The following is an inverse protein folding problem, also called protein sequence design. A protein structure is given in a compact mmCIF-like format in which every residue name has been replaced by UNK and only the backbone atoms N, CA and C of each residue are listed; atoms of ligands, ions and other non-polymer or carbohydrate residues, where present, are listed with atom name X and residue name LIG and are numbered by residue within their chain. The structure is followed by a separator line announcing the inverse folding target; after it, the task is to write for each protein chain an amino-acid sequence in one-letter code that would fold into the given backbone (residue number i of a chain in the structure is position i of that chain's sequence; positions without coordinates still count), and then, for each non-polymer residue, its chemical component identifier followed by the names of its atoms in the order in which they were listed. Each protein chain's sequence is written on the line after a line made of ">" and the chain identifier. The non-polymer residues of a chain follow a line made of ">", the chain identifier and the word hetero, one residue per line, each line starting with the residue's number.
data_IF_854879779033
#
_entry.id   IF_854879779033
#
_cell.length_a   1.000
_cell.length_b   1.000
_cell.length_c   1.000
_cell.angle_alpha   90.00
_cell.angle_beta   90.00
_cell.angle_gamma   90.00
#
_symmetry.space_group_name_H-M   'P 1'
#
loop_
_entity.id
_entity.type
_entity.pdbx_description
1 polymer ?
#
# COMPACT_ATOMS: atom_id res chain seq x y z
N UNK A 1 16.43 6.11 20.64
CA UNK A 1 16.15 5.23 21.35
C UNK A 1 16.18 4.00 20.77
N UNK A 2 16.26 3.42 21.86
CA UNK A 2 16.28 1.24 21.04
C UNK A 2 14.24 0.86 21.00
N UNK A 3 13.86 2.10 21.45
CA UNK A 3 12.64 1.38 22.03
C UNK A 3 11.84 2.07 20.04
N UNK A 4 12.16 3.19 19.62
CA UNK A 4 11.32 3.28 18.62
C UNK A 4 11.76 2.44 17.53
N UNK A 5 10.27 2.27 16.97
CA UNK A 5 9.90 1.11 16.12
C UNK A 5 10.23 1.68 14.33
N UNK A 6 10.67 0.76 13.58
CA UNK A 6 10.50 1.46 12.23
C UNK A 6 9.94 0.68 11.13
N UNK A 7 9.02 0.88 10.43
CA UNK A 7 8.43 0.35 9.41
C UNK A 7 8.47 0.88 8.26
N UNK A 8 8.12 -0.13 7.52
CA UNK A 8 7.94 0.05 5.60
C UNK A 8 6.83 0.14 5.05
N UNK A 9 6.07 1.29 4.98
CA UNK A 9 4.75 1.09 4.29
C UNK A 9 5.00 1.51 2.96
N UNK A 10 4.87 0.63 1.45
CA UNK A 10 4.70 0.85 0.71
C UNK A 10 3.86 0.37 -0.15
N UNK A 11 3.09 1.52 -1.05
CA UNK A 11 1.67 2.07 -2.02
C UNK A 11 2.44 1.12 -3.16
N UNK A 12 1.86 0.45 -4.06
CA UNK A 12 2.06 -0.35 -5.10
C UNK A 12 1.24 1.01 -6.46
N UNK A 13 2.65 0.67 -7.52
CA UNK A 13 1.44 1.23 -8.26
C UNK A 13 3.19 1.50 -9.44
N UNK A 14 2.59 2.45 -10.57
CA UNK A 14 3.22 2.01 -12.12
C UNK A 14 3.85 3.51 -12.02
N UNK A 15 5.27 3.25 -12.32
CA UNK A 15 5.48 5.03 -12.38
C UNK A 15 5.37 6.06 -14.44
N UNK A 16 5.12 6.47 -14.03
CA UNK A 16 4.58 7.30 -15.56
C UNK A 16 3.06 7.93 -15.39
N UNK A 17 3.37 9.75 -16.02
CA UNK A 17 2.07 10.17 -15.96
C UNK A 17 0.51 9.65 -16.25
N UNK A 18 0.73 8.56 -17.45
CA UNK A 18 -0.49 7.89 -17.82
C UNK A 18 -0.82 6.71 -17.25
N UNK A 19 -0.30 6.66 -15.62
CA UNK A 19 -0.66 5.85 -14.65
C UNK A 19 -1.13 6.38 -13.87
N UNK A 20 -1.03 8.01 -13.86
CA UNK A 20 -1.85 8.82 -12.52
C UNK A 20 -3.09 8.75 -12.43
N UNK A 21 -3.51 8.02 -11.36
CA UNK A 21 -5.17 8.35 -10.86
C UNK A 21 -5.84 6.84 -11.18
N UNK A 22 -4.90 5.70 -11.71
CA UNK A 22 -5.71 4.12 -12.46
C UNK A 22 -5.71 3.98 -11.20
N UNK A 23 -6.74 2.96 -10.78
CA UNK A 23 -7.35 1.69 -10.15
C UNK A 23 -6.05 1.13 -9.40
N UNK A 24 -5.02 0.67 -10.57
CA UNK A 24 -4.24 0.51 -10.12
C UNK A 24 -2.68 0.85 -9.39
N UNK A 25 -3.01 2.44 -8.91
CA UNK A 25 -2.24 3.40 -8.57
C UNK A 25 -2.77 3.67 -7.64
N UNK A 26 -3.57 2.99 -6.85
CA UNK A 26 -4.08 3.38 -5.57
C UNK A 26 -3.35 3.42 -4.46
N UNK A 27 -2.17 2.72 -4.52
CA UNK A 27 -1.34 1.85 -3.47
C UNK A 27 -0.82 3.35 -3.50
N UNK A 28 -0.29 3.97 -4.82
CA UNK A 28 0.59 5.86 -4.21
C UNK A 28 -0.41 6.60 -3.60
N UNK A 29 -1.73 6.78 -4.21
CA UNK A 29 -2.62 7.88 -3.64
C UNK A 29 -2.92 7.92 -2.21
N UNK A 30 -2.83 6.74 -1.25
CA UNK A 30 -2.74 6.05 -0.17
C UNK A 30 -1.88 6.62 0.98
N UNK A 31 -0.70 6.61 -0.07
CA UNK A 31 0.48 6.52 0.92
C UNK A 31 1.04 8.09 0.63
N UNK A 32 0.75 9.01 -0.71
CA UNK A 32 0.56 10.61 -0.47
C UNK A 32 0.24 10.88 0.21
N UNK A 33 -1.35 10.56 0.67
CA UNK A 33 -2.09 11.15 1.61
C UNK A 33 -2.18 11.16 3.09
N UNK A 34 -1.28 9.75 2.88
CA UNK A 34 -0.44 9.53 4.29
C UNK A 34 0.65 10.47 4.69
N UNK A 35 1.29 10.92 3.75
CA UNK A 35 2.68 12.04 4.19
C UNK A 35 2.33 12.91 3.75
N UNK A 36 1.31 13.59 3.07
CA UNK A 36 0.52 14.87 3.17
C UNK A 36 0.39 14.71 4.26
N UNK A 37 -0.83 14.31 5.17
CA UNK A 37 -1.16 14.48 6.69
C UNK A 37 -0.06 14.71 7.73
N UNK A 38 0.93 13.91 7.91
CA UNK A 38 2.06 14.97 9.19
C UNK A 38 3.12 15.42 8.33
N UNK A 39 2.99 16.24 7.03
CA UNK A 39 3.46 17.58 6.78
C UNK A 39 4.86 16.97 5.93
N UNK A 40 5.08 15.65 5.27
CA UNK A 40 6.27 15.24 4.70
C UNK A 40 6.15 15.70 3.51
N UNK A 41 7.60 15.05 3.11
CA UNK A 41 7.57 14.87 1.48
C UNK A 41 8.16 13.67 1.06
N UNK A 42 8.38 13.81 -0.06
CA UNK A 42 9.22 11.98 -0.48
C UNK A 42 9.96 12.87 -1.45
N UNK A 43 11.25 12.23 -1.36
CA UNK A 43 12.36 11.97 -2.36
C UNK A 43 12.68 11.31 -3.24
N UNK A 44 13.36 11.26 -4.22
CA UNK A 44 14.10 10.08 -5.27
C UNK A 44 14.94 9.66 -4.70
N UNK A 45 14.87 8.12 -4.35
CA UNK A 45 16.18 7.60 -4.19
C UNK A 45 16.05 6.35 -4.92
N UNK A 46 16.84 5.35 -4.50
CA UNK A 46 17.05 4.01 -4.77
C UNK A 46 16.07 2.88 -5.29
N UNK A 47 14.85 2.82 -6.15
CA UNK A 47 14.24 1.83 -6.26
C UNK A 47 13.05 2.87 -6.08
N UNK A 48 12.74 4.11 -6.05
CA UNK A 48 11.29 4.54 -5.97
C UNK A 48 11.68 5.74 -5.01
N UNK A 49 10.43 6.34 -4.78
CA UNK A 49 9.97 7.53 -3.94
C UNK A 49 9.89 7.41 -2.57
N UNK A 50 10.86 8.24 -1.60
CA UNK A 50 11.14 7.87 -0.41
C UNK A 50 10.56 9.04 0.71
N UNK A 51 9.41 9.11 1.50
CA UNK A 51 9.41 9.88 3.12
C UNK A 51 9.65 9.23 4.28
N UNK A 52 10.12 9.93 4.67
CA UNK A 52 10.58 9.50 5.88
C UNK A 52 9.65 10.20 7.32
N UNK A 53 8.65 9.78 7.60
CA UNK A 53 7.79 10.41 8.48
C UNK A 53 7.75 9.73 10.33
N UNK A 54 7.44 10.32 10.95
CA UNK A 54 7.53 10.09 12.68
C UNK A 54 5.70 9.81 13.13
N UNK A 55 5.22 9.23 13.31
CA UNK A 55 4.33 8.72 14.25
C UNK A 55 4.72 8.34 15.76
N UNK A 56 3.86 9.39 16.41
CA UNK A 56 4.77 9.17 18.02
C UNK A 56 6.39 8.21 17.81
N UNK A 57 6.14 6.92 18.16
CA UNK A 57 7.12 6.62 18.94
C UNK A 57 7.84 5.32 18.04
N UNK A 58 7.43 5.77 16.64
CA UNK A 58 6.81 4.77 15.00
C UNK A 58 8.23 5.63 14.34
N UNK A 59 8.95 5.60 13.28
CA UNK A 59 9.49 5.97 12.27
C UNK A 59 9.36 5.09 11.59
N UNK A 60 8.59 5.63 10.24
CA UNK A 60 7.81 4.96 8.87
C UNK A 60 8.56 5.78 7.80
N UNK A 61 9.36 4.37 6.99
CA UNK A 61 9.65 4.59 5.78
C UNK A 61 8.30 4.35 5.03
N UNK A 62 8.26 5.38 3.89
CA UNK A 62 7.15 5.55 3.29
C UNK A 62 7.71 5.33 1.35
N UNK A 63 7.48 4.52 1.08
CA UNK A 63 7.71 3.98 -0.22
C UNK A 63 7.02 4.22 -1.28
N UNK A 64 7.66 4.65 -2.58
CA UNK A 64 6.61 4.44 -3.84
C UNK A 64 7.48 3.85 -4.90
N UNK A 65 7.70 2.55 -5.01
CA UNK A 65 8.28 1.90 -5.82
C UNK A 65 8.72 2.47 -7.60
N UNK A 66 9.45 2.69 -8.33
CA UNK A 66 9.91 3.16 -9.30
C UNK A 66 9.94 1.92 -10.13
N UNK A 67 9.85 0.95 -9.82
CA UNK A 67 9.56 0.31 -10.81
C UNK A 67 8.35 -0.15 -11.30
N UNK A 68 8.03 -0.95 -12.63
CA UNK A 68 7.20 -1.86 -12.86
C UNK A 68 6.44 -2.43 -11.72
N UNK A 69 5.04 -2.48 -11.86
CA UNK A 69 4.34 -3.31 -10.80
C UNK A 69 4.96 -4.33 -10.47
N UNK A 70 5.02 -5.75 -11.57
CA UNK A 70 5.54 -6.57 -11.66
C UNK A 70 7.25 -6.97 -11.23
N UNK A 71 8.16 -5.79 -10.90
CA UNK A 71 8.88 -5.92 -9.97
C UNK A 71 9.34 -4.89 -8.87
N UNK A 72 7.93 -5.01 -8.11
CA UNK A 72 7.54 -4.38 -6.69
C UNK A 72 8.63 -4.80 -5.61
N UNK A 73 8.88 -5.98 -5.83
CA UNK A 73 9.58 -6.69 -4.56
C UNK A 73 11.23 -5.92 -4.94
N UNK A 74 11.94 -6.37 -5.85
CA UNK A 74 13.02 -5.37 -5.59
C UNK A 74 12.98 -4.48 -5.08
N UNK A 75 12.53 -3.38 -5.23
CA UNK A 75 12.04 -2.32 -4.02
C UNK A 75 12.15 -2.40 -2.84
N UNK A 76 10.84 -3.57 -2.19
CA UNK A 76 10.68 -3.67 -1.03
C UNK A 76 11.64 -4.14 -0.56
N UNK A 77 12.34 -5.44 -1.04
CA UNK A 77 13.76 -5.98 -0.28
C UNK A 77 14.55 -5.21 -0.25
N UNK A 78 15.24 -4.48 -1.18
CA UNK A 78 16.00 -3.35 -0.77
C UNK A 78 15.64 -2.62 0.35
N UNK A 79 14.85 -1.77 0.63
CA UNK A 79 14.23 -1.26 1.39
C UNK A 79 14.49 -1.71 2.90
N UNK A 80 14.16 -2.81 3.12
CA UNK A 80 13.50 -4.05 4.17
C UNK A 80 15.37 -3.85 4.23
N UNK A 81 16.11 -4.17 3.83
CA UNK A 81 17.28 -4.67 4.15
C UNK A 81 18.28 -3.60 4.39
N UNK A 82 18.26 -2.28 3.58
CA UNK A 82 18.71 -1.26 3.74
C UNK A 82 18.37 -0.58 5.53
N UNK A 83 17.47 -0.41 5.65
CA UNK A 83 16.71 -0.07 6.64
C UNK A 83 16.89 -0.78 8.27
N UNK A 84 17.11 -2.31 7.57
CA UNK A 84 17.23 -2.78 9.11
C UNK A 84 15.59 -3.21 9.53
N UNK A 85 14.49 -3.41 8.62
CA UNK A 85 13.37 -3.44 8.80
C UNK A 85 12.44 -4.76 8.44
N UNK A 86 11.95 -5.50 10.03
CA UNK A 86 11.82 -6.60 9.85
C UNK A 86 10.77 -7.23 8.88
N UNK A 87 10.33 -8.35 8.66
CA UNK A 87 9.38 -8.52 7.52
C UNK A 87 7.78 -8.06 8.18
N UNK A 88 8.08 -8.78 9.53
CA UNK A 88 6.67 -8.30 9.97
C UNK A 88 6.12 -6.58 10.38
N UNK A 89 7.10 -5.87 10.27
CA UNK A 89 7.02 -4.62 10.42
C UNK A 89 6.58 -3.76 8.78
N UNK A 90 7.05 -4.85 7.82
CA UNK A 90 6.61 -4.58 6.50
C UNK A 90 4.69 -4.16 6.19
N UNK A 91 4.25 -3.15 5.51
CA UNK A 91 2.61 -3.34 5.43
C UNK A 91 3.12 -2.92 3.37
N UNK A 92 1.87 -3.20 2.74
CA UNK A 92 2.21 -2.97 1.44
C UNK A 92 0.68 -2.81 1.41
N UNK A 93 0.05 -1.48 0.82
CA UNK A 93 -0.58 -1.03 0.27
C UNK A 93 -1.12 -1.26 -1.51
N UNK A 94 -2.42 -1.83 -1.63
CA UNK A 94 -2.54 -2.87 -2.36
C UNK A 94 -4.13 -2.32 -3.41
N UNK A 95 -4.27 -2.92 -4.78
CA UNK A 95 -5.27 -2.53 -4.69
C UNK A 95 -6.01 -3.78 -5.09
N UNK A 96 -7.52 -4.39 -4.54
CA UNK A 96 -8.09 -5.41 -4.91
C UNK A 96 -9.47 -5.67 -5.50
N UNK A 97 -9.29 -6.43 -6.36
CA UNK A 97 -10.44 -6.81 -6.81
C UNK A 97 -12.05 -7.34 -6.99
N UNK A 98 -11.15 -8.31 -5.23
CA UNK A 98 -12.68 -8.94 -4.88
C UNK A 98 -12.97 -8.26 -3.68
N UNK A 99 -13.09 -6.89 -3.58
CA UNK A 99 -13.83 -6.21 -2.85
C UNK A 99 -14.31 -4.87 -3.43
N UNK A 100 -15.43 -4.78 -3.01
CA UNK A 100 -16.02 -3.24 -3.34
C UNK A 100 -15.29 -2.10 -3.61
N UNK A 101 -15.70 -1.32 -4.37
CA UNK A 101 -14.87 -0.03 -4.18
C UNK A 101 -14.68 0.84 -2.65
N UNK A 102 -13.83 1.40 -2.14
CA UNK A 102 -13.71 1.86 -0.89
C UNK A 102 -13.95 0.78 0.43
N UNK A 103 -14.18 -0.45 0.26
CA UNK A 103 -13.62 -1.55 1.21
C UNK A 103 -12.23 -1.33 1.96
N UNK A 104 -11.98 -1.17 2.56
CA UNK A 104 -10.43 -1.39 3.39
C UNK A 104 -10.42 -2.82 4.30
N UNK A 105 -9.50 -4.02 3.52
CA UNK A 105 -9.37 -4.81 4.59
C UNK A 105 -7.50 -5.38 5.26
N UNK A 106 -7.73 -5.38 5.90
CA UNK A 106 -6.26 -5.69 6.44
C UNK A 106 -5.96 -7.18 6.87
N UNK A 107 -4.84 -7.57 6.20
CA UNK A 107 -4.62 -9.30 6.47
C UNK A 107 -2.61 -9.32 6.69
N UNK A 108 -2.89 -10.49 7.44
CA UNK A 108 -1.26 -10.00 7.84
C UNK A 108 -0.49 -11.25 6.87
N UNK A 109 -1.02 -12.01 6.00
CA UNK A 109 -0.94 -13.30 5.10
C UNK A 109 -1.85 -13.44 3.86
N UNK A 110 -1.53 -14.11 3.12
CA UNK A 110 -2.60 -14.32 1.91
C UNK A 110 -1.69 -14.73 0.58
N UNK A 111 -2.35 -15.51 -0.11
CA UNK A 111 -2.02 -15.46 -1.33
C UNK A 111 -1.96 -14.26 -2.38
N UNK A 112 -1.36 -13.92 -3.79
CA UNK A 112 -1.48 -13.27 -4.16
C UNK A 112 -2.67 -12.29 -4.99
N UNK A 113 -3.40 -13.52 -5.25
CA UNK A 113 -5.04 -13.37 -5.48
C UNK A 113 -4.73 -13.02 -7.66
N UNK A 114 -3.50 -13.07 -7.82
CA UNK A 114 -3.36 -12.62 -9.40
C UNK A 114 -2.72 -11.72 -9.74
N UNK A 115 -2.19 -10.64 -8.33
CA UNK A 115 -1.52 -9.14 -8.75
C UNK A 115 -0.47 -9.40 -9.00
N UNK A 116 0.56 -8.98 -9.72
CA UNK A 116 1.68 -9.11 -9.77
C UNK A 116 2.67 -8.55 -8.83
N UNK A 117 2.35 -7.19 -8.60
CA UNK A 117 2.99 -6.54 -7.43
C UNK A 117 3.42 -7.83 -6.42
N UNK A 118 2.23 -8.32 -5.85
CA UNK A 118 2.23 -9.26 -4.52
C UNK A 118 3.18 -10.50 -5.19
N UNK A 119 2.98 -11.02 -6.38
CA UNK A 119 3.03 -12.24 -6.65
C UNK A 119 5.00 -11.78 -6.10
N UNK A 120 5.89 -10.65 -6.99
CA UNK A 120 6.91 -10.62 -6.86
C UNK A 120 7.65 -10.63 -5.41
N UNK A 121 6.89 -9.65 -4.95
CA UNK A 121 6.64 -9.50 -3.50
C UNK A 121 7.32 -10.73 -2.65
N UNK A 122 6.06 -11.57 -2.76
CA UNK A 122 6.71 -12.75 -2.25
C UNK A 122 7.67 -14.11 -3.07
N UNK A 123 7.71 -13.73 -3.84
CA UNK A 123 8.84 -14.02 -4.54
C UNK A 123 10.49 -13.82 -4.06
N UNK A 124 10.43 -12.31 -4.42
CA UNK A 124 11.88 -11.91 -3.29
C UNK A 124 11.90 -11.63 -2.11
N UNK A 125 11.06 -11.98 -1.28
CA UNK A 125 10.79 -12.21 0.28
C UNK A 125 11.12 -13.56 0.68
N UNK A 126 10.72 -14.59 -0.41
CA UNK A 126 10.34 -15.97 -0.25
C UNK A 126 9.56 -16.07 0.79
N UNK A 127 8.43 -15.42 0.90
CA UNK A 127 7.53 -15.58 1.95
C UNK A 127 6.44 -15.04 1.35
N UNK A 128 4.85 -15.07 1.65
CA UNK A 128 3.53 -14.63 1.26
C UNK A 128 2.94 -14.06 2.99
N UNK A 129 3.60 -14.21 4.37
CA UNK A 129 3.53 -13.65 5.55
C UNK A 129 3.67 -12.22 5.77
N UNK A 130 3.53 -11.50 5.06
CA UNK A 130 3.60 -9.78 5.42
C UNK A 130 2.01 -9.51 5.21
N UNK A 131 2.23 -8.21 6.18
CA UNK A 131 1.20 -7.60 6.42
C UNK A 131 0.48 -6.79 4.95
N UNK A 132 -0.78 -6.83 4.57
CA UNK A 132 -1.39 -5.90 3.33
C UNK A 132 -2.40 -5.20 3.78
N UNK A 133 -2.77 -3.96 3.12
CA UNK A 133 -3.84 -3.11 3.41
C UNK A 133 -4.43 -3.10 2.01
N UNK A 134 -5.47 -3.91 1.75
CA UNK A 134 -5.87 -4.13 0.55
C UNK A 134 -7.35 -2.68 0.13
N UNK A 135 -7.15 -2.36 -0.65
CA UNK A 135 -8.11 -1.16 -1.14
C UNK A 135 -8.68 -1.69 -1.97
N UNK A 136 -10.36 -1.83 -1.83
CA UNK A 136 -11.21 -2.29 -2.90
C UNK A 136 -11.69 -1.53 -4.06
N UNK A 137 -11.48 -1.41 -5.29
CA UNK A 137 -11.90 -1.07 -6.45
C UNK A 137 -12.82 -2.30 -7.24
N UNK A 138 -13.96 -2.55 -6.78
CA UNK A 138 -14.84 -3.37 -7.16
C UNK A 138 -14.24 -4.41 -8.62
N UNK A 139 -14.91 -4.63 -9.43
CA UNK A 139 -14.84 -5.67 -10.31
C UNK A 139 -15.74 -5.73 -11.73
N UNK A 140 -16.36 -4.75 -11.54
CA UNK A 140 -17.13 -4.03 -12.96
C UNK A 140 -16.80 -4.30 -14.29
N UNK A 141 -16.44 -5.00 -14.79
CA UNK A 141 -15.45 -5.00 -15.90
C UNK A 141 -15.80 -6.53 -16.87
N UNK A 142 -16.35 -6.24 -18.27
CA UNK A 142 -16.90 -7.50 -19.01
C UNK A 142 -15.57 -8.56 -18.79
N UNK A 143 -15.85 -9.60 -19.07
CA UNK A 143 -14.61 -10.94 -19.08
C UNK A 143 -13.78 -10.49 -20.11
N UNK A 144 -12.08 -10.52 -19.61
CA UNK A 144 -11.09 -10.33 -20.51
C UNK A 144 -10.85 -8.63 -20.60
N UNK A 145 -11.88 -8.16 -19.52
CA UNK A 145 -11.81 -6.24 -19.68
C UNK A 145 -10.79 -6.47 -18.13
N UNK A 146 -10.10 -7.40 -17.70
CA UNK A 146 -9.45 -6.35 -16.11
C UNK A 146 -7.95 -5.84 -16.71
N UNK A 147 -7.37 -5.70 -17.40
CA UNK A 147 -6.17 -5.06 -17.28
C UNK A 147 -6.87 -3.93 -18.00
N UNK A 148 -7.75 -3.36 -18.76
CA UNK A 148 -8.27 -2.16 -19.07
C UNK A 148 -8.69 -1.47 -17.76
N UNK A 149 -9.46 -1.86 -16.92
CA UNK A 149 -10.40 -2.43 -15.98
C UNK A 149 -9.29 -1.24 -15.04
N UNK A 150 -8.34 -2.25 -14.28
CA UNK A 150 -7.35 -1.99 -13.56
C UNK A 150 -6.26 -0.55 -13.89
N UNK A 151 -6.43 -0.37 -15.34
CA UNK A 151 -5.50 1.08 -15.62
C UNK A 151 -6.55 2.11 -15.94
N UNK A 152 -8.16 1.89 -15.89
CA UNK A 152 -8.78 3.25 -16.29
C UNK A 152 -8.46 3.46 -14.83
N UNK A 153 -9.19 5.30 -14.74
CA UNK A 153 -9.42 6.24 -13.43
C UNK A 153 -10.49 5.24 -12.53
N UNK A 154 -10.73 6.04 -11.80
CA UNK A 154 -12.03 6.20 -10.98
C UNK A 154 -13.22 6.99 -11.46
N UNK A 155 -14.73 6.39 -11.48
CA UNK A 155 -15.54 7.64 -11.96
C UNK A 155 -15.83 8.51 -11.21
N UNK A 156 -16.66 9.83 -11.36
CA UNK A 156 -16.75 10.85 -10.59
C UNK A 156 -17.05 10.65 -9.37
N UNK A 157 -18.38 9.63 -9.22
CA UNK A 157 -18.71 9.29 -7.98
C UNK A 157 -18.19 8.57 -7.17
N UNK A 158 -17.22 7.95 -7.70
CA UNK A 158 -16.18 7.15 -6.31
C UNK A 158 -15.33 8.18 -6.02
N UNK A 159 -14.74 9.04 -6.85
CA UNK A 159 -13.76 10.48 -6.38
C UNK A 159 -14.19 11.19 -5.17
N UNK A 160 -15.74 11.34 -5.19
CA UNK A 160 -16.29 12.18 -4.44
C UNK A 160 -16.15 11.39 -3.24
N UNK A 161 -16.09 10.23 -2.76
CA UNK A 161 -16.18 9.16 -1.63
C UNK A 161 -14.38 9.14 -1.38
N UNK A 162 -13.10 9.34 -2.29
CA UNK A 162 -11.91 9.09 -2.10
C UNK A 162 -11.83 10.06 -0.86
N UNK A 163 -11.65 11.24 -0.48
CA UNK A 163 -10.63 11.98 0.50
C UNK A 163 -10.95 11.42 2.42
N UNK A 164 -12.47 10.57 2.56
CA UNK A 164 -12.84 9.47 3.97
C UNK A 164 -12.53 8.93 3.54
N UNK A 165 -12.23 7.62 2.30
CA UNK A 165 -11.61 6.33 2.26
C UNK A 165 -10.11 6.71 2.27
N UNK A 166 -9.53 7.38 1.83
CA UNK A 166 -7.68 7.53 2.10
C UNK A 166 -7.60 8.22 3.34
N UNK A 167 -8.52 9.11 4.20
CA UNK A 167 -8.42 9.37 5.55
C UNK A 167 -8.56 7.86 6.67
N UNK A 168 -9.47 7.14 6.37
CA UNK A 168 -9.37 5.63 7.00
C UNK A 168 -8.50 5.13 6.83
N UNK A 169 -7.66 4.84 5.54
CA UNK A 169 -6.75 4.15 4.95
C UNK A 169 -5.94 4.73 5.85
N UNK A 170 -5.19 6.13 6.02
CA UNK A 170 -4.25 6.58 6.83
C UNK A 170 -4.82 6.28 8.60
N UNK A 171 -5.59 6.23 8.84
CA UNK A 171 -5.68 5.54 10.46
C UNK A 171 -5.65 4.38 10.38
N UNK A 172 -5.75 3.15 9.32
CA UNK A 172 -5.41 1.62 9.63
C UNK A 172 -4.05 1.87 9.35
N UNK A 173 -3.39 2.37 8.81
CA UNK A 173 -2.14 2.34 8.38
C UNK A 173 -1.17 2.91 9.76
N UNK A 174 -1.73 3.99 10.73
CA UNK A 174 -0.74 4.46 11.64
C UNK A 174 -1.30 3.48 13.00
N UNK A 175 -2.72 2.83 13.13
CA UNK A 175 -3.04 1.88 13.76
C UNK A 175 -1.91 0.77 13.85
N UNK A 176 -1.96 0.33 12.62
CA UNK A 176 -1.34 -1.19 12.34
C UNK A 176 0.16 -0.93 13.15
N UNK A 177 0.57 0.54 12.71
CA UNK A 177 2.41 0.64 13.38
C UNK A 177 2.55 0.67 15.24
N UNK A 178 1.12 1.58 15.39
CA UNK A 178 1.14 1.85 17.07
C UNK A 178 0.27 0.97 17.76
N UNK A 179 -0.41 0.32 17.15
CA UNK A 179 -1.47 -1.08 18.72
C UNK A 179 -1.08 -2.12 17.44
N UNK A 180 -0.57 -2.75 16.20
CA UNK A 180 -0.04 -3.71 15.94
C UNK A 180 -1.44 -4.13 14.64
N UNK A 181 -0.83 -5.21 14.29
CA UNK A 181 -2.08 -5.97 12.98
C UNK A 181 -3.73 -6.65 13.88
N UNK A 182 -3.45 -7.04 14.83
CA UNK A 182 -4.38 -8.19 15.44
C UNK A 182 -5.30 -7.29 15.91
N UNK A 183 -5.07 -5.68 16.51
CA UNK A 183 -6.17 -4.94 17.21
C UNK A 183 -6.43 -4.26 16.11
N UNK A 184 -5.55 -3.59 15.10
CA UNK A 184 -6.21 -2.85 14.30
C UNK A 184 -6.71 -3.36 13.03
N UNK A 185 -6.98 -4.95 12.67
CA UNK A 185 -7.94 -5.71 12.04
C UNK A 185 -9.17 -5.68 12.86
N UNK A 186 -9.24 -6.09 14.47
CA UNK A 186 -10.46 -6.02 14.84
C UNK A 186 -11.23 -4.70 14.97
N UNK A 187 -10.23 -3.82 15.23
CA UNK A 187 -11.17 -2.38 14.97
C UNK A 187 -11.78 -2.12 13.80
N UNK A 188 -11.10 -1.95 12.55
CA UNK A 188 -11.40 -1.32 11.68
C UNK A 188 -12.25 -2.79 9.95
N UNK A 189 -11.68 -4.26 9.99
CA UNK A 189 -12.37 -4.84 9.41
C UNK A 189 -13.59 -5.34 8.73
N UNK A 190 -14.27 -4.97 9.87
CA UNK A 190 -15.72 -5.04 9.96
C UNK A 190 -16.52 -3.98 9.68
N UNK A 191 -15.72 -2.89 9.41
CA UNK A 191 -16.71 -1.02 9.26
C UNK A 191 -16.97 -1.18 7.72
#
# INVERSE_FOLDING_TARGET
>A
DSRIMKYLITGLGNIGSEYWGTRHNIGFRVVNHLVESVGGNFTEERYGAIARIRVKNCDLIVLKPNTFMNLSGNAVRYWLQKENIPVENLLIVVDDLALPFGTLRLKPKGSDAGHNGLKNIAQLLNTQEYSRLRFGIGSDFPRGGQIDYVLGKFPPEELQLMPEILDRATEIIKSFCLAGIQITMNQFNNK
#
